data_IF_326751365996
#
_entry.id   IF_326751365996
#
_cell.length_a   1.000
_cell.length_b   1.000
_cell.length_c   1.000
_cell.angle_alpha   90.00
_cell.angle_beta   90.00
_cell.angle_gamma   90.00
#
_symmetry.space_group_name_H-M   'P 1'
#
loop_
_entity.id
_entity.type
_entity.pdbx_description
1 polymer ?
#
# COMPACT_ATOMS: atom_id res chain seq x y z
N UNK A 1 68.66 -7.81 -26.70
CA UNK A 1 67.84 -6.74 -25.66
C UNK A 1 66.53 -6.63 -25.41
N UNK A 2 66.33 -7.65 -24.16
CA UNK A 2 65.14 -7.72 -23.52
C UNK A 2 64.71 -6.87 -22.58
N UNK A 3 63.49 -6.19 -22.08
CA UNK A 3 63.12 -5.18 -21.35
C UNK A 3 61.46 -5.71 -21.22
N UNK A 4 61.76 -6.56 -19.84
CA UNK A 4 60.77 -7.10 -19.29
C UNK A 4 60.20 -5.89 -18.29
N UNK A 5 58.97 -5.60 -18.51
CA UNK A 5 57.85 -4.62 -17.75
C UNK A 5 56.99 -6.05 -16.87
N UNK A 6 57.15 -5.20 -15.63
CA UNK A 6 56.42 -6.18 -14.54
C UNK A 6 54.64 -6.35 -14.68
N UNK A 7 54.32 -7.44 -14.43
CA UNK A 7 52.40 -7.20 -14.54
C UNK A 7 52.39 -7.19 -12.69
N UNK A 8 51.57 -5.82 -13.21
CA UNK A 8 50.58 -5.27 -12.22
C UNK A 8 48.98 -6.01 -11.94
N UNK A 9 49.07 -6.59 -11.80
CA UNK A 9 48.23 -7.97 -10.56
C UNK A 9 47.61 -6.97 -9.92
N UNK A 10 46.82 -6.29 -10.62
CA UNK A 10 45.27 -5.17 -9.27
C UNK A 10 44.56 -6.38 -8.70
N UNK A 11 45.09 -7.09 -7.52
CA UNK A 11 43.78 -7.78 -6.89
C UNK A 11 43.30 -6.11 -5.99
N UNK A 12 41.99 -6.33 -6.35
CA UNK A 12 41.51 -4.91 -5.85
C UNK A 12 39.89 -5.36 -5.64
N UNK A 13 39.95 -6.24 -4.65
CA UNK A 13 38.72 -6.63 -3.75
C UNK A 13 36.91 -6.67 -3.94
N UNK A 14 36.73 -7.87 -4.06
CA UNK A 14 35.43 -8.17 -3.72
C UNK A 14 34.58 -7.58 -2.74
N UNK A 15 33.70 -6.53 -2.96
CA UNK A 15 33.11 -5.49 -1.65
C UNK A 15 32.17 -6.53 -1.20
N UNK A 16 32.12 -7.82 -0.72
CA UNK A 16 30.93 -8.69 -0.51
C UNK A 16 29.98 -7.96 1.00
N UNK A 17 29.76 -6.87 0.97
CA UNK A 17 29.19 -6.12 1.86
C UNK A 17 27.61 -5.81 0.99
N UNK A 18 26.80 -6.28 1.37
CA UNK A 18 25.30 -7.04 0.84
C UNK A 18 24.89 -5.66 0.15
N UNK A 19 25.35 -4.76 -1.36
CA UNK A 19 24.26 -4.09 -1.77
C UNK A 19 23.00 -4.48 -2.15
N UNK A 20 21.62 -4.45 -0.83
CA UNK A 20 20.39 -4.43 -1.47
C UNK A 20 20.43 -3.33 -2.43
N UNK A 21 19.90 -3.73 -3.49
CA UNK A 21 19.71 -2.58 -4.79
C UNK A 21 18.77 -1.53 -4.03
N UNK A 22 18.99 -0.43 -4.74
CA UNK A 22 18.12 1.01 -4.26
C UNK A 22 16.49 0.67 -4.34
N UNK A 23 16.25 -0.47 -5.43
CA UNK A 23 14.83 -0.83 -5.45
C UNK A 23 14.39 -1.79 -4.58
N UNK A 24 15.82 -2.62 -3.92
CA UNK A 24 15.09 -3.64 -3.05
C UNK A 24 14.83 -2.86 -1.89
N UNK A 25 15.10 -1.71 -1.67
CA UNK A 25 14.92 -0.81 -0.56
C UNK A 25 13.59 0.07 -0.53
N UNK A 26 13.38 0.89 -1.93
CA UNK A 26 11.87 1.00 -2.00
C UNK A 26 11.19 0.00 -1.65
N UNK A 27 11.28 -1.23 -2.31
CA UNK A 27 10.20 -2.49 -2.19
C UNK A 27 9.54 -2.97 -0.80
N UNK A 28 10.76 -2.62 0.04
CA UNK A 28 10.74 -2.88 1.48
C UNK A 28 9.78 -1.95 2.12
N UNK A 29 10.14 -0.88 1.63
CA UNK A 29 9.77 0.53 2.04
C UNK A 29 7.96 0.64 2.31
N UNK A 30 7.99 0.49 0.75
CA UNK A 30 6.47 0.13 0.29
C UNK A 30 5.65 -0.86 0.78
N UNK A 31 6.09 -2.31 1.34
CA UNK A 31 5.81 -3.41 2.27
C UNK A 31 5.17 -3.11 3.28
N UNK A 32 6.18 -2.08 3.78
CA UNK A 32 6.61 -1.66 5.04
C UNK A 32 5.22 -0.55 5.79
N UNK A 33 5.01 0.18 4.57
CA UNK A 33 3.37 1.19 4.59
C UNK A 33 2.59 0.16 4.39
N UNK A 34 2.27 -0.85 3.46
CA UNK A 34 1.07 -1.46 3.57
C UNK A 34 0.84 -1.99 4.73
N UNK A 35 1.82 -2.74 5.68
CA UNK A 35 1.70 -3.52 6.88
C UNK A 35 1.29 -2.13 7.53
N UNK A 36 1.62 -1.03 7.55
CA UNK A 36 1.44 -0.34 8.87
C UNK A 36 -0.31 0.53 8.71
N UNK A 37 -0.44 0.37 6.84
CA UNK A 37 -2.14 0.73 6.88
C UNK A 37 -2.78 -0.64 7.27
N UNK A 38 -2.34 -1.85 7.21
CA UNK A 38 -3.41 -2.92 7.24
C UNK A 38 -3.29 -2.74 9.15
N UNK A 39 -2.20 -2.84 9.79
CA UNK A 39 -2.31 -2.84 11.02
C UNK A 39 -2.49 -1.20 12.06
N UNK A 40 -3.21 0.03 11.56
CA UNK A 40 -3.58 0.96 11.89
C UNK A 40 -5.03 0.63 12.42
N UNK A 41 -5.35 1.35 13.46
CA UNK A 41 -6.79 1.25 14.15
C UNK A 41 -7.90 1.18 13.22
N UNK A 42 -8.79 0.41 13.04
CA UNK A 42 -9.59 0.34 12.36
C UNK A 42 -10.79 1.62 12.59
N UNK A 43 -10.96 2.45 13.37
CA UNK A 43 -11.43 3.62 13.78
C UNK A 43 -10.90 4.20 13.83
N UNK A 44 -9.63 4.92 13.24
CA UNK A 44 -8.68 5.69 13.55
C UNK A 44 -9.09 6.55 11.49
N UNK A 45 -10.43 7.15 11.45
CA UNK A 45 -10.14 7.05 9.85
C UNK A 45 -9.75 7.85 9.60
N UNK A 46 -8.57 8.94 10.43
CA UNK A 46 -8.22 10.31 10.04
C UNK A 46 -6.59 9.87 9.24
N UNK A 47 -6.08 8.54 10.61
CA UNK A 47 -4.77 8.46 10.57
C UNK A 47 -4.82 7.32 9.38
N UNK A 48 -6.12 6.48 8.61
CA UNK A 48 -5.77 5.68 8.08
C UNK A 48 -5.89 6.28 6.53
N UNK A 49 -6.40 7.54 6.25
CA UNK A 49 -6.73 8.54 5.41
C UNK A 49 -5.20 8.74 4.97
N UNK A 50 -4.25 9.64 5.98
CA UNK A 50 -3.12 10.29 5.84
C UNK A 50 -2.11 8.48 5.44
N UNK A 51 -1.33 7.74 5.92
CA UNK A 51 -1.29 6.52 5.60
C UNK A 51 -1.55 5.98 4.23
N UNK A 52 -3.07 6.12 3.61
CA UNK A 52 -3.00 5.55 2.48
C UNK A 52 -2.54 7.01 1.38
N UNK A 53 -2.73 8.03 1.65
CA UNK A 53 -2.42 9.35 0.77
C UNK A 53 -0.73 8.81 0.39
N UNK A 54 0.26 8.58 1.55
CA UNK A 54 1.76 8.33 1.92
C UNK A 54 2.05 7.05 1.34
N UNK A 55 1.07 5.92 1.05
CA UNK A 55 1.09 4.86 0.14
C UNK A 55 0.94 5.10 -1.14
N UNK A 56 -0.31 5.69 -1.49
CA UNK A 56 -0.40 6.27 -2.99
C UNK A 56 0.62 7.06 -3.79
N UNK A 57 1.75 7.45 -3.02
CA UNK A 57 2.65 8.51 -3.56
C UNK A 57 4.67 7.98 -3.04
N UNK A 58 3.93 6.53 -2.93
CA UNK A 58 5.38 5.89 -2.58
C UNK A 58 5.89 5.42 -3.70
N UNK A 59 7.11 5.59 -4.24
CA UNK A 59 7.82 4.55 -5.29
C UNK A 59 7.83 3.16 -5.22
N UNK A 60 7.34 3.00 -6.43
CA UNK A 60 7.04 1.61 -6.72
C UNK A 60 7.94 1.06 -8.23
N UNK A 61 9.33 0.83 -8.08
CA UNK A 61 10.48 0.22 -8.95
C UNK A 61 10.79 -0.54 -9.48
N UNK A 62 8.93 -1.61 -9.78
CA UNK A 62 9.02 -2.50 -10.42
C UNK A 62 7.41 -2.89 -10.53
N UNK A 63 7.06 -3.37 -11.51
CA UNK A 63 5.78 -3.16 -11.80
C UNK A 63 4.69 -4.37 -10.76
N UNK A 64 5.51 -5.12 -10.52
CA UNK A 64 4.90 -6.14 -9.33
C UNK A 64 4.78 -5.07 -7.80
N UNK A 65 5.51 -3.91 -7.51
CA UNK A 65 5.55 -3.70 -6.58
C UNK A 65 4.51 -2.13 -6.88
N UNK A 66 4.19 -2.13 -8.33
CA UNK A 66 3.76 -1.27 -8.84
C UNK A 66 1.98 -1.66 -8.61
N UNK A 67 1.67 -2.57 -8.93
CA UNK A 67 0.34 -4.05 -8.89
C UNK A 67 0.44 -4.13 -6.84
N UNK A 68 1.09 -4.42 -6.53
CA UNK A 68 0.73 -3.94 -4.79
C UNK A 68 0.14 -2.75 -4.17
N UNK A 69 1.15 -1.68 -4.21
CA UNK A 69 0.73 -0.38 -4.31
C UNK A 69 -0.72 0.01 -4.42
N UNK A 70 -1.16 0.22 -6.19
CA UNK A 70 -2.18 0.20 -6.63
C UNK A 70 -3.25 -0.40 -6.41
N UNK A 71 -3.16 -2.09 -6.01
CA UNK A 71 -4.17 -2.62 -5.58
C UNK A 71 -4.50 -2.34 -3.99
N UNK A 72 -3.99 -2.40 -3.38
CA UNK A 72 -3.82 -1.96 -1.70
C UNK A 72 -4.14 -0.90 -1.70
N UNK A 73 -4.21 0.50 -2.86
CA UNK A 73 -4.74 1.99 -2.41
C UNK A 73 -6.25 1.63 -2.88
N UNK A 74 -6.57 0.95 -3.72
CA UNK A 74 -7.79 0.46 -4.44
C UNK A 74 -8.62 0.08 -2.63
N UNK A 75 -7.95 -1.08 -2.68
CA UNK A 75 -8.79 -1.72 -1.56
C UNK A 75 -9.12 -0.57 0.09
N UNK A 76 -8.18 -0.33 0.25
CA UNK A 76 -8.31 0.69 1.50
C UNK A 76 -9.34 1.69 1.45
N UNK A 77 -8.34 2.46 0.12
CA UNK A 77 -9.86 3.74 -0.29
C UNK A 77 -11.16 2.66 -0.19
N UNK A 78 -11.85 2.01 -1.20
CA UNK A 78 -12.85 1.45 -0.71
C UNK A 78 -13.31 1.53 0.76
N UNK A 79 -12.55 0.93 1.52
CA UNK A 79 -13.01 0.49 2.82
C UNK A 79 -12.95 1.90 3.98
N UNK A 80 -12.19 3.14 3.69
CA UNK A 80 -12.36 4.14 3.97
C UNK A 80 -13.59 4.83 3.43
N UNK A 81 -13.84 4.63 2.29
CA UNK A 81 -14.93 5.84 1.96
C UNK A 81 -16.37 5.18 2.39
N UNK A 82 -16.44 3.71 2.48
CA UNK A 82 -17.49 2.88 2.60
C UNK A 82 -17.77 3.20 4.00
N UNK A 83 -16.67 3.35 4.82
CA UNK A 83 -16.65 3.82 6.46
C UNK A 83 -17.33 4.94 6.71
N UNK A 84 -16.73 5.98 6.26
CA UNK A 84 -16.97 7.01 6.35
C UNK A 84 -18.23 7.32 5.93
N UNK A 85 -18.92 6.70 5.06
CA UNK A 85 -20.09 7.18 4.49
C UNK A 85 -21.24 6.06 5.39
N UNK A 86 -20.82 5.32 6.43
CA UNK A 86 -21.38 4.83 7.45
C UNK A 86 -21.79 5.50 8.55
N UNK A 87 -20.54 6.08 9.12
CA UNK A 87 -20.47 7.14 10.16
C UNK A 87 -21.32 8.64 9.93
N UNK A 88 -21.14 9.02 8.50
CA UNK A 88 -22.01 10.05 7.62
C UNK A 88 -23.79 9.71 7.74
N UNK A 89 -24.39 8.55 7.69
CA UNK A 89 -25.40 7.82 8.04
C UNK A 89 -25.88 7.92 9.22
N UNK A 90 -24.98 7.52 10.37
CA UNK A 90 -25.05 7.27 11.59
C UNK A 90 -25.54 8.38 12.62
N UNK A 91 -24.77 9.65 12.07
CA UNK A 91 -24.43 10.95 12.33
C UNK A 91 -26.15 11.47 12.12
N UNK A 92 -26.22 11.16 10.47
CA UNK A 92 -27.75 12.12 9.69
C UNK A 92 -28.80 11.62 10.98
N UNK A 93 -28.71 10.09 11.25
CA UNK A 93 -29.76 9.39 12.04
C UNK A 93 -29.99 9.55 13.38
N UNK A 94 -28.68 10.26 14.23
CA UNK A 94 -28.42 10.43 15.38
C UNK A 94 -28.76 12.19 15.68
N UNK A 95 -29.13 12.87 14.87
CA UNK A 95 -28.69 14.35 14.44
C UNK A 95 -30.37 14.78 14.76
N UNK A 96 -30.74 15.84 15.66
CA UNK A 96 -31.63 16.45 15.95
C UNK A 96 -32.35 17.32 14.28
N UNK A 97 -31.71 17.42 13.45
CA UNK A 97 -32.07 18.00 12.10
C UNK A 97 -33.12 17.15 10.79
N UNK A 98 -33.15 17.17 9.82
CA UNK A 98 -33.71 16.90 9.00
C UNK A 98 -33.00 15.73 8.77
N UNK A 99 -33.37 14.30 8.40
CA UNK A 99 -33.16 12.82 7.83
C UNK A 99 -33.09 13.17 6.68
N UNK A 100 -31.71 13.21 5.53
CA UNK A 100 -31.61 13.21 3.96
C UNK A 100 -32.79 12.45 3.24
N UNK A 101 -33.41 12.82 2.63
CA UNK A 101 -34.21 11.83 1.49
C UNK A 101 -33.26 10.72 0.72
N UNK A 102 -31.86 11.20 0.81
CA UNK A 102 -30.41 10.08 0.25
C UNK A 102 -30.68 8.84 1.11
N UNK A 103 -30.71 9.20 2.51
CA UNK A 103 -30.30 8.53 3.87
C UNK A 103 -30.10 6.90 3.09
N UNK A 104 -30.92 6.23 2.78
CA UNK A 104 -31.05 4.57 2.27
C UNK A 104 -29.75 4.39 1.19
N UNK A 105 -30.17 5.37 -0.01
CA UNK A 105 -29.28 4.99 -0.92
C UNK A 105 -27.25 5.08 -0.67
N UNK A 106 -27.60 6.43 0.28
CA UNK A 106 -26.04 6.56 1.04
C UNK A 106 -25.51 5.86 1.66
N UNK A 107 -26.02 4.99 2.78
CA UNK A 107 -26.01 3.87 2.76
C UNK A 107 -26.03 2.83 2.18
N UNK A 108 -26.59 2.40 1.42
CA UNK A 108 -26.59 1.06 0.57
C UNK A 108 -24.79 1.19 -0.31
N UNK A 109 -24.47 2.61 -1.01
CA UNK A 109 -23.51 3.24 -1.54
C UNK A 109 -22.52 2.65 -0.50
N UNK A 110 -22.31 3.01 0.53
CA UNK A 110 -21.57 2.85 1.54
C UNK A 110 -21.34 1.71 1.71
N UNK A 111 -21.96 0.08 1.60
CA UNK A 111 -22.12 -0.85 2.41
C UNK A 111 -21.29 -1.25 0.85
N UNK A 112 -21.80 -0.96 0.05
CA UNK A 112 -21.34 -1.69 -1.69
C UNK A 112 -19.76 -1.53 -2.05
N UNK A 113 -19.57 -0.10 -1.13
CA UNK A 113 -17.96 -0.24 -1.52
C UNK A 113 -17.18 -0.84 0.01
N UNK A 114 -18.01 -0.66 0.99
CA UNK A 114 -17.47 -2.19 1.70
C UNK A 114 -17.44 -3.74 1.14
N UNK A 115 -18.25 -3.55 0.77
CA UNK A 115 -18.54 -5.04 -0.27
C UNK A 115 -17.27 -5.40 -1.32
N UNK A 116 -17.12 -4.81 -1.86
CA UNK A 116 -16.17 -4.26 -2.92
C UNK A 116 -14.92 -4.38 -2.51
N UNK A 117 -14.77 -3.34 -1.64
CA UNK A 117 -13.51 -3.71 -1.06
C UNK A 117 -13.06 -5.10 -0.20
N UNK A 118 -13.79 -5.47 0.36
CA UNK A 118 -13.69 -7.27 1.45
C UNK A 118 -13.64 -8.18 0.00
N UNK A 119 -14.56 -8.04 -0.75
CA UNK A 119 -15.11 -9.07 -1.87
C UNK A 119 -13.44 -9.39 -3.30
N UNK A 120 -13.35 -8.20 -3.18
CA UNK A 120 -12.63 -8.10 -4.70
C UNK A 120 -11.04 -7.27 -4.35
N UNK A 121 -11.06 -6.20 -3.57
CA UNK A 121 -10.07 -5.49 -3.60
C UNK A 121 -9.45 -5.89 -2.45
N UNK A 122 -9.70 -6.37 -1.22
CA UNK A 122 -8.61 -6.69 -0.33
C UNK A 122 -7.90 -8.11 -0.54
N UNK A 123 -8.39 -9.41 -1.41
CA UNK A 123 -7.98 -10.31 -1.94
C UNK A 123 -6.78 -9.76 -2.99
N UNK A 124 -7.09 -8.79 -3.97
CA UNK A 124 -6.31 -8.47 -4.76
C UNK A 124 -4.91 -8.30 -4.06
N UNK A 125 -5.13 -7.09 -3.33
CA UNK A 125 -4.41 -6.72 -2.28
C UNK A 125 -3.17 -6.97 -1.73
N UNK A 126 -4.13 -8.63 -0.97
CA UNK A 126 -3.34 -9.20 -0.42
C UNK A 126 -2.14 -10.56 -1.06
N UNK A 127 -2.89 -10.75 -2.58
CA UNK A 127 -2.39 -11.40 -3.18
C UNK A 127 -1.13 -10.60 -3.99
N UNK A 128 -1.22 -9.44 -4.36
CA UNK A 128 -0.10 -8.35 -5.06
C UNK A 128 0.97 -8.31 -4.05
N UNK A 129 0.66 -8.37 -2.91
CA UNK A 129 1.94 -7.54 -1.42
C UNK A 129 2.26 -8.95 -1.33
N UNK A 130 1.66 -10.20 -1.52
CA UNK A 130 2.26 -11.35 -1.35
C UNK A 130 3.90 -11.93 -2.53
N UNK A 131 2.80 -11.65 -3.79
CA UNK A 131 3.68 -12.17 -4.64
C UNK A 131 5.23 -10.54 -4.80
N UNK A 132 4.94 -9.44 -4.32
CA UNK A 132 6.18 -8.61 -4.24
C UNK A 132 7.02 -9.64 -2.89
N UNK A 133 6.18 -10.20 -2.04
CA UNK A 133 6.97 -10.53 -0.55
C UNK A 133 8.16 -12.28 -1.39
N UNK A 134 7.12 -12.83 -2.17
CA UNK A 134 7.86 -13.83 -2.13
C UNK A 134 9.22 -13.34 -3.18
N UNK A 135 9.37 -12.79 -4.36
CA UNK A 135 9.85 -12.38 -5.24
C UNK A 135 11.00 -11.75 -4.33
N UNK A 136 10.86 -11.48 -3.36
CA UNK A 136 12.28 -10.82 -2.45
C UNK A 136 12.84 -11.35 -1.62
N UNK A 137 12.74 -12.84 -1.88
CA UNK A 137 13.30 -13.91 -1.13
C UNK A 137 13.98 -14.38 -1.82
#
# INVERSE_FOLDING_TARGET
>A
MIRRGPPLLALGLASALGCTSAGAEQERALLAAIEALRDAPAEDLAGRKNLLSALETKPAPSPEAQRARDNCVEAYRLLGEGKEGTEAVKRALGGAGPVPKTLLADLAAAEEKIRKSSEEAMPACEKAATELRLRRR
#
